data_IF_941084419595
#
_entry.id   IF_941084419595
#
_cell.length_a   1.000
_cell.length_b   1.000
_cell.length_c   1.000
_cell.angle_alpha   90.00
_cell.angle_beta   90.00
_cell.angle_gamma   90.00
#
_symmetry.space_group_name_H-M   'P 1'
#
loop_
_entity.id
_entity.type
_entity.pdbx_description
1 polymer ?
#
# COMPACT_ATOMS: atom_id res chain seq x y z
N UNK A 1 -11.46 -18.04 -40.55
CA UNK A 1 -10.52 -16.80 -40.33
C UNK A 1 -11.16 -15.52 -39.11
N UNK A 2 -12.53 -15.34 -38.76
CA UNK A 2 -12.57 -14.50 -37.60
C UNK A 2 -12.48 -15.20 -35.97
N UNK A 3 -12.59 -16.40 -35.73
CA UNK A 3 -12.61 -16.72 -34.29
C UNK A 3 -10.64 -17.13 -34.02
N UNK A 4 -9.73 -17.06 -35.08
CA UNK A 4 -8.76 -16.83 -34.79
C UNK A 4 -8.33 -15.35 -34.68
N UNK A 5 -8.76 -14.48 -35.13
CA UNK A 5 -8.61 -13.13 -34.71
C UNK A 5 -8.86 -12.96 -33.50
N UNK A 6 -9.89 -13.24 -33.07
CA UNK A 6 -10.44 -12.88 -31.44
C UNK A 6 -9.65 -13.65 -30.54
N UNK A 7 -8.81 -14.48 -30.75
CA UNK A 7 -8.45 -15.22 -29.62
C UNK A 7 -6.37 -14.93 -29.61
N UNK A 8 -6.65 -14.21 -31.06
CA UNK A 8 -5.02 -13.46 -30.46
C UNK A 8 -5.51 -12.32 -29.94
N UNK A 9 -6.53 -11.30 -30.18
CA UNK A 9 -6.62 -9.93 -29.41
C UNK A 9 -6.78 -10.17 -28.00
N UNK A 10 -7.30 -11.71 -27.38
CA UNK A 10 -7.62 -11.78 -26.17
C UNK A 10 -6.22 -11.77 -25.51
N UNK A 11 -5.38 -12.95 -26.01
CA UNK A 11 -3.74 -13.26 -26.15
C UNK A 11 -2.83 -12.01 -25.60
N UNK A 12 -2.99 -10.74 -26.35
CA UNK A 12 -2.70 -9.57 -26.08
C UNK A 12 -2.87 -8.65 -25.19
N UNK A 13 -4.30 -9.10 -24.33
CA UNK A 13 -4.65 -8.10 -23.24
C UNK A 13 -3.28 -7.90 -22.02
N UNK A 14 -2.76 -7.53 -21.97
CA UNK A 14 -1.43 -7.33 -20.69
C UNK A 14 -2.32 -7.00 -19.38
N UNK A 15 -2.41 -7.09 -18.56
CA UNK A 15 -3.27 -6.56 -17.23
C UNK A 15 -2.49 -5.22 -17.30
N UNK A 16 -4.10 -4.38 -17.00
CA UNK A 16 -3.02 -2.99 -16.73
C UNK A 16 -2.92 -2.85 -15.57
N UNK A 17 -2.00 -2.28 -15.61
CA UNK A 17 -1.29 -1.78 -14.15
C UNK A 17 -1.54 -0.44 -13.52
N UNK A 18 -2.28 0.44 -14.34
CA UNK A 18 -3.09 1.72 -13.69
C UNK A 18 -3.59 1.54 -12.48
N UNK A 19 -3.90 1.00 -12.11
CA UNK A 19 -4.47 0.33 -10.09
C UNK A 19 -3.64 0.19 -8.98
N UNK A 20 -2.25 0.29 -9.56
CA UNK A 20 -1.47 -0.61 -8.98
C UNK A 20 -0.42 0.92 -8.64
N UNK A 21 -0.24 1.87 -8.89
CA UNK A 21 0.07 3.29 -8.53
C UNK A 21 -0.98 4.61 -8.75
N UNK A 22 -0.66 5.71 -8.17
CA UNK A 22 -1.55 6.87 -8.15
C UNK A 22 -0.58 8.02 -9.14
N UNK A 23 -1.47 8.74 -9.99
CA UNK A 23 -0.59 9.99 -10.93
C UNK A 23 0.57 10.04 -10.05
N UNK A 24 0.84 10.33 -9.20
CA UNK A 24 2.05 10.70 -8.92
C UNK A 24 3.84 9.71 -8.28
N UNK A 25 3.02 8.16 -9.17
CA UNK A 25 3.95 7.49 -9.52
C UNK A 25 4.03 6.58 -7.94
N UNK A 26 3.74 6.82 -6.85
CA UNK A 26 3.60 6.28 -5.91
C UNK A 26 2.69 5.00 -5.82
N UNK A 27 3.03 4.02 -5.44
CA UNK A 27 2.34 2.66 -5.30
C UNK A 27 1.02 2.79 -4.02
N UNK A 28 -0.20 2.07 -4.83
CA UNK A 28 -1.07 1.81 -3.95
C UNK A 28 -1.52 0.88 -2.90
N UNK A 29 -1.93 1.19 -1.65
CA UNK A 29 -2.13 0.23 -0.65
C UNK A 29 -3.66 -0.68 -1.56
N UNK A 30 -2.87 -1.95 -1.94
CA UNK A 30 -3.23 -3.13 -2.37
C UNK A 30 -4.92 -3.23 -1.77
N UNK A 31 -5.21 -3.18 -0.59
CA UNK A 31 -6.23 -3.59 -0.02
C UNK A 31 -7.28 -2.59 0.54
N UNK A 32 -6.64 -1.28 1.05
CA UNK A 32 -7.49 0.27 1.01
C UNK A 32 -7.69 0.92 0.04
N UNK A 33 -7.08 1.00 -1.06
CA UNK A 33 -7.07 1.58 -2.13
C UNK A 33 -7.09 2.88 -1.97
N UNK A 34 -7.09 3.66 -0.87
CA UNK A 34 -6.89 5.17 -0.79
C UNK A 34 -5.66 5.74 -0.56
N UNK A 35 -5.98 7.44 -1.21
CA UNK A 35 -5.04 8.14 -1.64
C UNK A 35 -4.65 8.86 0.03
N UNK A 36 -3.48 8.02 0.63
CA UNK A 36 -2.88 8.16 2.15
C UNK A 36 -1.65 8.91 1.90
N UNK A 37 -2.34 10.60 1.25
CA UNK A 37 -0.88 11.29 1.21
C UNK A 37 -1.40 13.15 2.27
N UNK A 38 -2.48 13.10 2.44
CA UNK A 38 -3.20 14.69 2.77
C UNK A 38 -3.54 14.54 4.18
N UNK A 39 -3.30 15.38 4.84
CA UNK A 39 -4.11 15.79 5.84
C UNK A 39 -3.49 15.73 7.72
N UNK A 40 -4.41 16.44 8.46
CA UNK A 40 -4.25 15.91 9.57
C UNK A 40 -4.18 14.57 10.00
N UNK A 41 -4.40 13.48 9.19
CA UNK A 41 -4.48 12.66 9.70
C UNK A 41 -3.70 10.83 9.47
N UNK A 42 -2.29 12.12 8.85
CA UNK A 42 -0.95 11.13 9.21
C UNK A 42 -0.14 11.64 9.88
N UNK A 43 0.11 10.30 10.70
CA UNK A 43 1.55 11.05 12.12
C UNK A 43 2.45 10.02 11.76
N UNK A 44 3.46 10.85 12.03
CA UNK A 44 5.08 10.07 11.92
C UNK A 44 4.34 9.19 13.83
N UNK A 45 5.50 7.80 13.19
CA UNK A 45 5.08 7.13 14.27
C UNK A 45 6.43 6.67 15.00
N UNK A 46 6.66 6.33 16.32
CA UNK A 46 7.77 6.41 17.06
C UNK A 46 8.01 4.76 16.59
N UNK A 47 9.05 4.44 16.73
CA UNK A 47 9.95 3.38 16.13
C UNK A 47 9.63 2.19 17.16
N UNK A 48 9.45 2.50 18.66
CA UNK A 48 8.95 1.55 19.62
C UNK A 48 7.15 0.93 19.77
N UNK A 49 6.67 1.70 18.67
CA UNK A 49 5.25 1.56 18.36
C UNK A 49 5.45 0.45 17.51
N UNK A 50 6.21 0.11 16.74
CA UNK A 50 6.28 -0.78 15.62
C UNK A 50 7.28 -2.01 15.11
N UNK A 51 6.38 -3.56 15.80
CA UNK A 51 7.19 -4.78 16.01
C UNK A 51 7.33 -5.63 14.54
N UNK A 52 7.78 -5.49 14.26
CA UNK A 52 8.19 -6.63 12.97
C UNK A 52 7.44 -8.22 13.22
N UNK A 53 6.83 -8.68 12.59
CA UNK A 53 5.88 -10.00 13.11
C UNK A 53 6.31 -10.99 12.00
N UNK A 54 6.01 -12.13 11.76
CA UNK A 54 6.40 -13.58 10.34
C UNK A 54 5.09 -12.70 9.82
N UNK A 55 5.43 -11.89 8.47
CA UNK A 55 4.84 -11.72 7.42
C UNK A 55 4.37 -10.24 7.14
N UNK A 56 4.31 -9.39 7.92
CA UNK A 56 4.37 -7.89 8.70
C UNK A 56 4.52 -7.21 9.65
N UNK A 57 3.84 -6.28 9.87
CA UNK A 57 4.18 -5.03 11.29
C UNK A 57 2.69 -5.60 12.49
N UNK A 58 3.39 -5.33 13.30
CA UNK A 58 2.28 -5.11 14.52
C UNK A 58 2.72 -3.71 14.79
N UNK A 59 1.35 -2.77 14.68
CA UNK A 59 1.30 -1.60 15.51
C UNK A 59 0.63 -1.88 16.92
N UNK A 60 1.77 -1.58 17.78
CA UNK A 60 1.59 -1.66 19.38
C UNK A 60 0.56 -1.11 19.93
N UNK A 61 0.12 0.66 19.35
CA UNK A 61 -0.36 1.27 19.91
C UNK A 61 -2.20 1.13 19.61
N UNK A 62 -2.46 0.55 18.52
CA UNK A 62 -3.80 0.14 17.81
C UNK A 62 -4.12 -1.55 18.10
N UNK A 63 -2.68 -2.36 18.22
CA UNK A 63 -3.02 -3.84 17.81
C UNK A 63 -2.97 -4.34 16.50
N UNK A 64 -2.98 -3.40 15.52
CA UNK A 64 -3.40 -3.95 14.41
C UNK A 64 -2.01 -4.33 13.66
N UNK A 65 -2.50 -5.44 12.59
CA UNK A 65 -1.32 -6.11 11.88
C UNK A 65 -1.46 -5.46 10.49
N UNK A 66 -0.32 -5.50 10.04
CA UNK A 66 0.20 -4.28 8.84
C UNK A 66 1.14 -5.81 7.71
N UNK A 67 0.61 -6.21 7.20
CA UNK A 67 0.95 -7.27 5.82
C UNK A 67 1.92 -6.35 5.31
N UNK A 68 3.28 -7.34 5.08
CA UNK A 68 3.95 -6.82 3.91
C UNK A 68 3.37 -5.72 2.73
N UNK A 69 2.60 -6.74 2.41
CA UNK A 69 1.94 -6.28 0.92
C UNK A 69 1.20 -4.90 0.97
N UNK A 70 1.00 -4.42 2.25
CA UNK A 70 0.11 -3.17 2.29
C UNK A 70 1.16 -2.22 2.88
N UNK A 71 2.29 -2.58 3.10
CA UNK A 71 3.46 -1.15 3.10
C UNK A 71 4.25 -0.54 2.57
N UNK A 72 3.76 0.65 2.72
CA UNK A 72 4.32 1.29 1.24
C UNK A 72 6.02 2.53 1.68
N UNK A 73 6.49 2.45 0.66
CA UNK A 73 7.90 3.23 0.92
C UNK A 73 7.73 4.23 1.51
N UNK A 74 8.41 5.06 2.55
CA UNK A 74 8.12 6.22 3.25
C UNK A 74 9.30 6.96 2.62
N UNK A 75 8.92 8.13 2.08
CA UNK A 75 9.90 9.34 1.24
C UNK A 75 10.57 10.07 1.66
N UNK A 76 10.86 9.58 3.89
CA UNK A 76 11.87 10.44 3.98
C UNK A 76 12.21 9.59 5.50
N UNK A 77 12.33 8.33 5.01
CA UNK A 77 12.80 7.26 6.14
C UNK A 77 11.96 7.20 7.77
N UNK A 78 11.17 7.93 7.93
CA UNK A 78 10.55 8.04 8.89
C UNK A 78 9.27 7.18 8.80
N UNK A 79 9.03 6.47 9.87
CA UNK A 79 7.22 5.86 10.09
C UNK A 79 6.38 6.51 9.82
N UNK A 80 5.39 6.58 9.36
CA UNK A 80 4.10 7.23 8.85
C UNK A 80 2.83 6.52 9.08
N UNK A 81 1.63 6.89 9.83
CA UNK A 81 0.79 6.09 10.02
C UNK A 81 -0.41 7.23 9.37
N UNK A 82 -1.28 6.84 8.38
CA UNK A 82 -2.54 7.61 8.15
C UNK A 82 -4.05 6.90 8.94
N UNK A 83 -4.91 7.24 9.33
CA UNK A 83 -5.77 6.92 10.20
C UNK A 83 -6.68 7.91 10.52
N UNK A 84 -8.12 7.22 10.15
CA UNK A 84 -9.12 7.73 10.53
C UNK A 84 -10.63 6.45 10.21
N UNK A 85 -11.70 7.25 10.90
CA UNK A 85 -13.01 5.97 10.76
C UNK A 85 -12.14 4.88 12.12
N UNK A 86 -11.06 5.13 12.70
CA UNK A 86 -10.74 4.23 13.91
C UNK A 86 -9.54 3.16 13.63
N UNK A 87 -9.09 3.48 12.16
CA UNK A 87 -8.46 2.47 11.96
C UNK A 87 -7.31 2.93 11.16
N UNK A 88 -5.96 2.48 10.96
CA UNK A 88 -5.44 2.47 10.07
C UNK A 88 -5.16 1.57 8.36
N UNK A 89 -5.16 3.00 7.50
CA UNK A 89 -5.32 2.78 6.43
C UNK A 89 -4.15 2.60 5.29
N UNK A 90 -3.13 3.51 5.93
CA UNK A 90 -2.14 3.55 5.25
C UNK A 90 -0.66 3.18 6.20
N UNK A 91 0.40 2.78 6.17
CA UNK A 91 1.26 2.24 6.81
C UNK A 91 2.70 2.34 5.87
N UNK A 92 3.62 3.46 6.27
CA UNK A 92 4.82 4.01 5.53
C UNK A 92 6.20 3.52 6.29
N UNK A 93 6.72 2.39 5.83
CA UNK A 93 8.28 1.86 6.65
C UNK A 93 9.02 2.39 5.85
N UNK A 94 10.79 2.88 6.70
CA UNK A 94 11.83 2.74 5.73
C UNK A 94 12.31 1.68 4.79
N UNK A 95 12.63 1.95 3.74
CA UNK A 95 13.03 1.27 2.30
C UNK A 95 12.07 -0.37 2.76
N UNK A 96 11.47 -0.43 1.51
CA UNK A 96 10.50 -1.59 1.49
C UNK A 96 11.16 -2.44 0.95
N UNK A 97 10.65 -3.79 1.36
CA UNK A 97 11.73 -5.22 0.99
C UNK A 97 10.92 -5.48 -0.20
#
# INVERSE_FOLDING_TARGET
>A
MRIFAVVTILALAAPASAHDFWTNGRRVDPVTKNLCCSGSDTKELDPSLVKLERGGFRLIDTNEFIPFERVQPSPDNAIWVSRWGGQSKCFFYPSSF
#
